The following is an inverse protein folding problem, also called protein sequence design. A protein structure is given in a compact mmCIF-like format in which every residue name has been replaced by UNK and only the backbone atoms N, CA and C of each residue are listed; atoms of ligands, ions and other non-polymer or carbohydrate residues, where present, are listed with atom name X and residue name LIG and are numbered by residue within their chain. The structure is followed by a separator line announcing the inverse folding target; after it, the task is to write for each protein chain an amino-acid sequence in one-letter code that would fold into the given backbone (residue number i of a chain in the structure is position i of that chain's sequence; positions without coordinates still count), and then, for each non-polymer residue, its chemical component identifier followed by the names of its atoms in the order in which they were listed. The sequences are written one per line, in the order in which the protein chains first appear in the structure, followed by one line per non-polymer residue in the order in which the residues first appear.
data_IF_118880099555
#
_entry.id   IF_118880099555
#
_cell.length_a   1.000
_cell.length_b   1.000
_cell.length_c   1.000
_cell.angle_alpha   90.00
_cell.angle_beta   90.00
_cell.angle_gamma   90.00
#
_symmetry.space_group_name_H-M   'P 1'
#
loop_
_entity.id
_entity.type
_entity.pdbx_description
1 polymer ?
#
# COMPACT_ATOMS: atom_id res chain seq x y z
N UNK A 1 -17.37 15.10 19.27
CA UNK A 1 -15.99 14.42 18.99
C UNK A 1 -16.20 12.41 19.56
N UNK A 2 -16.51 11.54 19.36
CA UNK A 2 -16.16 10.49 20.13
C UNK A 2 -14.55 10.11 20.48
N UNK A 3 -14.03 10.10 21.41
CA UNK A 3 -13.06 10.16 22.14
C UNK A 3 -12.31 8.82 21.73
N UNK A 4 -10.78 9.05 21.74
CA UNK A 4 -9.81 8.46 21.68
C UNK A 4 -9.31 6.92 22.61
N UNK A 5 -10.27 6.81 22.73
CA UNK A 5 -10.16 5.48 23.52
C UNK A 5 -10.25 4.09 22.90
N UNK A 6 -10.09 3.94 21.96
CA UNK A 6 -10.76 2.60 20.81
C UNK A 6 -10.01 1.60 21.07
N UNK A 7 -10.17 0.48 21.78
CA UNK A 7 -10.02 -1.02 22.18
C UNK A 7 -10.49 -1.58 20.73
N UNK A 8 -10.45 -1.57 19.48
CA UNK A 8 -10.98 -1.71 18.20
C UNK A 8 -9.53 -1.21 17.58
N UNK A 9 -9.29 -1.41 16.54
CA UNK A 9 -8.04 -1.43 15.29
C UNK A 9 -6.68 -2.15 14.84
N UNK A 10 -5.89 -2.26 14.43
CA UNK A 10 -5.15 -2.66 13.76
C UNK A 10 -3.54 -3.00 14.37
N UNK A 11 -2.88 -3.88 14.25
CA UNK A 11 -1.15 -3.71 14.40
C UNK A 11 -0.80 -4.67 13.21
N UNK A 12 0.26 -4.00 12.53
CA UNK A 12 0.70 -4.39 11.02
C UNK A 12 2.37 -4.85 11.69
N UNK A 13 2.77 -5.54 11.17
CA UNK A 13 4.47 -5.61 11.16
C UNK A 13 4.44 -5.77 9.27
N UNK A 14 5.74 -5.62 8.98
CA UNK A 14 6.39 -6.03 7.40
C UNK A 14 7.97 -6.06 8.17
N UNK A 15 8.45 -7.00 6.91
CA UNK A 15 9.46 -7.36 6.91
C UNK A 15 10.30 -7.23 5.40
N UNK A 16 11.43 -7.24 4.74
CA UNK A 16 11.62 -7.83 3.15
C UNK A 16 12.22 -9.69 3.77
N UNK A 17 11.88 -10.31 2.82
CA UNK A 17 12.52 -11.39 2.68
C UNK A 17 13.07 -11.81 1.30
N UNK A 18 14.51 -11.87 0.54
CA UNK A 18 15.09 -11.90 -0.58
C UNK A 18 14.93 -10.80 -1.06
N UNK A 19 14.04 -11.12 -2.45
CA UNK A 19 13.41 -9.12 -3.15
C UNK A 19 11.68 -9.01 -2.59
N UNK A 20 11.09 -9.71 -1.95
CA UNK A 20 9.66 -9.80 -1.63
C UNK A 20 9.27 -9.04 -0.09
N UNK A 21 8.47 -8.16 -0.61
CA UNK A 21 7.91 -7.41 0.59
C UNK A 21 6.91 -8.20 1.46
N UNK A 22 7.18 -8.41 2.95
CA UNK A 22 5.62 -9.28 3.30
C UNK A 22 5.02 -8.09 4.36
N UNK A 23 3.60 -8.23 4.30
CA UNK A 23 2.87 -7.30 5.65
C UNK A 23 1.78 -8.24 5.83
N UNK A 24 1.79 -8.27 7.52
CA UNK A 24 1.23 -8.97 8.20
C UNK A 24 0.14 -7.84 9.21
N UNK A 25 -1.09 -8.35 8.83
CA UNK A 25 -1.57 -7.22 10.00
C UNK A 25 -2.81 -8.20 10.71
N UNK A 26 -2.90 -7.75 12.07
CA UNK A 26 -4.32 -8.30 12.64
C UNK A 26 -4.66 -7.05 13.02
N UNK A 27 -5.89 -7.55 13.57
CA UNK A 27 -7.08 -6.50 13.65
C UNK A 27 -8.08 -7.14 14.75
N UNK A 28 -8.90 -6.29 15.19
CA UNK A 28 -10.04 -5.86 16.46
C UNK A 28 -10.91 -5.36 16.01
N UNK A 29 -11.70 -5.40 14.78
CA UNK A 29 -13.23 -4.84 14.32
C UNK A 29 -13.97 -4.50 15.06
N UNK A 30 -14.93 -3.71 15.23
CA UNK A 30 -16.34 -3.28 16.14
C UNK A 30 -17.23 -4.55 16.50
N UNK A 31 -17.28 -5.23 17.47
CA UNK A 31 -18.65 -5.78 17.55
C UNK A 31 -20.37 -5.74 17.77
N UNK A 32 -20.75 -6.63 18.11
CA UNK A 32 -22.00 -6.59 17.60
C UNK A 32 -22.65 -6.87 16.29
N UNK A 33 -23.65 -7.92 16.36
CA UNK A 33 -24.54 -8.46 15.08
C UNK A 33 -24.75 -6.91 13.85
N UNK A 34 -25.68 -6.01 14.38
CA UNK A 34 -25.79 -5.01 13.67
C UNK A 34 -25.18 -3.72 13.00
N UNK A 35 -23.82 -4.18 13.49
CA UNK A 35 -22.38 -3.14 13.14
C UNK A 35 -21.61 -3.26 12.00
N UNK A 36 -22.19 -3.94 10.65
CA UNK A 36 -21.30 -4.50 9.41
C UNK A 36 -20.83 -2.90 9.04
N UNK A 37 -21.60 -1.86 8.94
CA UNK A 37 -20.99 -0.35 8.33
C UNK A 37 -20.33 0.12 9.38
N UNK A 38 -19.85 -0.37 10.59
CA UNK A 38 -18.80 0.26 11.48
C UNK A 38 -17.73 -0.89 11.39
N UNK A 39 -17.82 -1.77 11.25
CA UNK A 39 -16.78 -3.01 10.89
C UNK A 39 -15.82 -2.49 9.83
N UNK A 40 -16.70 -2.42 8.66
CA UNK A 40 -16.16 -2.01 7.27
C UNK A 40 -15.78 -0.20 7.12
N UNK A 41 -15.72 0.16 8.23
CA UNK A 41 -15.38 1.61 8.45
C UNK A 41 -14.29 1.61 9.31
N UNK A 42 -13.86 0.59 10.26
CA UNK A 42 -12.99 0.10 10.95
C UNK A 42 -11.70 -0.25 10.12
N UNK A 43 -12.03 -1.44 8.85
CA UNK A 43 -11.55 -2.00 8.19
C UNK A 43 -10.87 -1.08 6.67
N UNK A 44 -11.96 0.45 6.48
CA UNK A 44 -11.60 1.24 5.71
C UNK A 44 -10.47 2.19 6.38
N UNK A 45 -10.56 2.80 7.50
CA UNK A 45 -9.47 3.41 8.80
C UNK A 45 -8.41 2.65 8.87
N UNK A 46 -8.40 1.20 8.81
CA UNK A 46 -6.77 0.44 9.02
C UNK A 46 -6.16 0.63 7.70
N UNK A 47 -7.01 0.28 6.43
CA UNK A 47 -6.19 0.12 4.98
C UNK A 47 -5.72 1.62 4.65
N UNK A 48 -6.73 2.56 4.57
CA UNK A 48 -6.14 3.68 4.48
C UNK A 48 -5.33 4.73 5.80
N UNK A 49 -4.97 4.30 6.99
CA UNK A 49 -4.20 4.86 7.72
C UNK A 49 -2.94 3.96 7.96
N UNK A 50 -2.60 3.03 7.67
CA UNK A 50 -1.49 2.19 7.76
C UNK A 50 -0.20 2.82 6.58
N UNK A 51 0.77 3.47 7.38
CA UNK A 51 1.93 3.90 7.07
C UNK A 51 3.00 3.60 7.87
N UNK A 52 4.17 3.18 6.89
CA UNK A 52 5.51 2.42 7.30
C UNK A 52 6.45 3.60 6.83
N UNK A 53 8.05 3.24 7.34
CA UNK A 53 9.12 4.43 7.17
C UNK A 53 8.82 4.54 5.23
N UNK A 54 9.54 5.68 5.16
CA UNK A 54 8.99 6.36 3.88
C UNK A 54 8.05 6.24 3.27
N UNK A 55 6.83 6.27 3.89
CA UNK A 55 5.41 6.70 2.95
C UNK A 55 5.17 5.58 2.59
N UNK A 56 5.83 4.84 2.68
CA UNK A 56 5.05 3.05 2.15
C UNK A 56 3.75 3.03 2.99
N UNK A 57 2.89 2.32 1.64
CA UNK A 57 1.43 1.99 1.90
C UNK A 57 1.16 0.25 2.20
N UNK A 58 -0.04 0.15 2.34
CA UNK A 58 -0.33 -1.30 1.95
C UNK A 58 0.22 -1.93 0.36
N UNK A 59 0.07 -1.04 -0.77
CA UNK A 59 0.43 -1.40 -2.39
C UNK A 59 1.41 -1.47 -2.36
N UNK A 60 2.52 -1.30 -1.35
CA UNK A 60 3.95 -1.26 -1.92
C UNK A 60 4.59 -3.09 -1.18
N UNK A 61 3.51 -4.03 -0.82
CA UNK A 61 3.94 -5.17 -0.59
C UNK A 61 3.57 -6.17 -1.49
N UNK A 62 4.35 -7.08 -1.64
CA UNK A 62 3.82 -8.23 -2.16
C UNK A 62 3.32 -9.01 -2.21
N UNK A 63 3.04 -9.47 -0.12
CA UNK A 63 1.98 -10.10 0.11
C UNK A 63 1.67 -9.71 1.17
N UNK A 64 -0.18 -10.08 1.17
CA UNK A 64 -0.34 -8.98 2.49
C UNK A 64 -0.92 -9.99 3.18
N UNK A 65 -0.61 -10.87 4.42
CA UNK A 65 -1.67 -11.67 5.23
C UNK A 65 -2.38 -10.56 6.39
N UNK A 66 -3.85 -10.41 6.16
CA UNK A 66 -4.82 -9.79 7.14
C UNK A 66 -5.26 -10.67 7.95
N UNK A 67 -5.29 -11.06 9.48
CA UNK A 67 -6.01 -11.67 10.22
C UNK A 67 -6.25 -11.17 11.32
N UNK A 68 -7.23 -11.70 12.31
CA UNK A 68 -7.79 -11.42 14.00
C UNK A 68 -9.29 -11.50 13.95
N UNK A 69 -9.79 -11.13 14.82
CA UNK A 69 -11.21 -10.91 15.19
C UNK A 69 -11.56 -9.95 14.49
N UNK A 70 -12.34 -9.78 13.39
CA UNK A 70 -13.36 -8.76 12.63
C UNK A 70 -14.84 -8.61 13.17
N UNK A 71 -14.94 -9.60 13.99
CA UNK A 71 -15.95 -9.63 13.85
C UNK A 71 -17.59 -9.80 13.58
N UNK A 72 -17.48 -10.07 12.26
CA UNK A 72 -18.53 -10.16 11.54
C UNK A 72 -19.15 -11.30 11.63
N UNK A 73 -20.17 -11.49 12.03
CA UNK A 73 -21.15 -12.21 12.40
C UNK A 73 -22.46 -13.04 11.12
N UNK A 74 -22.57 -14.27 11.97
CA UNK A 74 -23.83 -15.28 10.96
C UNK A 74 -25.24 -14.27 11.00
N UNK A 75 -25.97 -13.78 9.67
CA UNK A 75 -27.18 -12.73 9.98
C UNK A 75 -28.19 -14.30 9.91
N UNK A 76 -28.32 -14.61 10.97
CA UNK A 76 -29.32 -15.61 11.01
C UNK A 76 -29.60 -15.95 12.56
N UNK A 77 -31.33 -16.09 13.04
CA UNK A 77 -30.88 -16.33 14.71
C UNK A 77 -30.80 -17.45 14.91
N UNK A 78 -30.29 -17.98 16.36
CA UNK A 78 -29.71 -18.48 17.15
C UNK A 78 -30.21 -20.09 17.14
N UNK A 79 -31.90 -19.99 17.03
CA UNK A 79 -32.45 -21.68 16.83
C UNK A 79 -32.26 -22.13 15.69
N UNK A 80 -32.01 -21.08 14.29
CA UNK A 80 -31.66 -21.83 13.13
C UNK A 80 -29.90 -22.29 13.03
N UNK A 81 -28.76 -21.36 13.37
CA UNK A 81 -27.47 -21.32 13.65
C UNK A 81 -27.11 -22.93 14.38
N UNK A 82 -27.44 -23.32 15.49
CA UNK A 82 -27.32 -24.18 16.06
C UNK A 82 -27.49 -25.69 15.76
N UNK A 83 -28.40 -25.70 15.51
CA UNK A 83 -29.00 -26.86 14.67
C UNK A 83 -28.38 -27.45 13.32
N UNK A 84 -27.89 -26.04 12.64
CA UNK A 84 -27.22 -26.50 11.14
C UNK A 84 -25.81 -26.38 10.93
N UNK A 85 -24.87 -26.58 12.42
CA UNK A 85 -24.07 -26.55 12.49
C UNK A 85 -23.82 -28.44 13.48
N UNK A 86 -25.07 -28.41 14.34
CA UNK A 86 -24.62 -29.57 14.29
C UNK A 86 -25.45 -30.78 13.31
N UNK A 87 -26.01 -30.48 12.30
CA UNK A 87 -25.96 -31.13 11.06
C UNK A 87 -24.59 -31.09 10.43
N UNK A 88 -23.99 -30.29 10.49
CA UNK A 88 -22.49 -30.00 9.71
C UNK A 88 -22.75 -29.27 8.05
N UNK A 89 -24.22 -28.89 8.35
CA UNK A 89 -24.64 -27.70 7.09
C UNK A 89 -23.38 -26.30 7.67
N UNK A 90 -22.16 -25.95 7.37
CA UNK A 90 -21.77 -24.80 7.17
C UNK A 90 -21.86 -24.35 6.16
N UNK A 91 -22.13 -25.14 4.95
CA UNK A 91 -22.67 -24.10 3.77
C UNK A 91 -23.79 -22.99 3.50
N UNK A 92 -24.69 -23.83 4.70
CA UNK A 92 -25.63 -22.48 4.68
C UNK A 92 -26.08 -21.50 5.54
N UNK A 93 -24.78 -21.94 6.57
CA UNK A 93 -24.54 -21.15 7.48
C UNK A 93 -23.52 -20.15 6.43
N UNK A 94 -22.34 -20.24 6.04
CA UNK A 94 -21.56 -19.55 4.67
C UNK A 94 -22.36 -18.42 4.35
N UNK A 95 -23.16 -18.94 4.09
CA UNK A 95 -23.64 -18.12 2.85
C UNK A 95 -24.59 -16.59 3.44
N UNK A 96 -24.80 -16.70 4.91
CA UNK A 96 -25.57 -15.60 5.68
C UNK A 96 -24.33 -15.41 6.39
N UNK A 97 -23.02 -15.57 6.04
CA UNK A 97 -21.81 -14.89 6.56
C UNK A 97 -21.53 -13.46 6.29
N UNK A 98 -21.67 -12.40 7.15
CA UNK A 98 -21.57 -11.07 6.96
C UNK A 98 -19.82 -10.75 5.96
N UNK A 99 -18.90 -11.09 6.53
CA UNK A 99 -17.57 -11.22 5.93
C UNK A 99 -17.60 -11.77 4.43
N UNK A 100 -18.20 -12.69 3.72
CA UNK A 100 -18.53 -13.32 2.82
C UNK A 100 -19.08 -12.41 1.99
N UNK A 101 -20.37 -11.83 2.32
CA UNK A 101 -21.36 -10.96 2.04
C UNK A 101 -20.81 -9.66 1.95
N UNK A 102 -19.50 -9.13 2.24
CA UNK A 102 -19.05 -7.80 2.48
C UNK A 102 -17.75 -7.96 1.07
N UNK A 103 -17.10 -9.20 1.17
CA UNK A 103 -16.33 -9.43 0.01
C UNK A 103 -16.71 -9.43 -0.93
N UNK A 104 -18.06 -10.45 -1.12
CA UNK A 104 -18.54 -10.22 -2.60
C UNK A 104 -19.17 -9.19 -3.20
N UNK A 105 -19.13 -8.17 -2.20
CA UNK A 105 -20.02 -6.84 -3.29
C UNK A 105 -18.78 -6.00 -3.65
N UNK A 106 -17.46 -6.46 -2.94
CA UNK A 106 -16.43 -5.32 -2.92
C UNK A 106 -16.21 -4.23 -2.20
N UNK A 107 -16.77 -4.51 -0.62
CA UNK A 107 -17.53 -3.00 0.29
C UNK A 107 -16.05 -3.11 1.10
N UNK A 108 -16.00 -4.58 1.84
CA UNK A 108 -14.70 -4.80 2.76
C UNK A 108 -13.72 -5.87 2.28
N UNK A 109 -12.20 -5.58 2.07
CA UNK A 109 -11.24 -6.68 1.68
C UNK A 109 -11.84 -6.48 0.83
N UNK A 110 -11.23 -5.48 -0.79
CA UNK A 110 -11.77 -6.25 -1.79
C UNK A 110 -10.29 -7.04 -2.52
N UNK A 111 -10.42 -7.82 -3.51
CA UNK A 111 -8.98 -8.39 -4.19
C UNK A 111 -8.40 -9.33 -2.90
N UNK A 112 -8.61 -9.38 -2.02
CA UNK A 112 -8.21 -10.45 -0.90
C UNK A 112 -9.17 -11.24 -1.22
N UNK A 113 -8.41 -12.68 -0.80
CA UNK A 113 -8.59 -14.07 -0.51
C UNK A 113 -9.00 -14.91 0.21
N UNK A 114 -9.94 -15.80 0.75
CA UNK A 114 -10.08 -16.24 2.01
C UNK A 114 -9.74 -18.18 1.54
N UNK A 115 -9.27 -18.45 1.87
CA UNK A 115 -9.85 -20.02 1.51
C UNK A 115 -11.26 -20.61 2.52
N UNK A 116 -11.68 -21.64 1.65
CA UNK A 116 -12.56 -22.05 2.09
C UNK A 116 -12.81 -22.22 3.68
N UNK A 117 -13.79 -21.94 4.53
CA UNK A 117 -13.88 -22.68 5.78
C UNK A 117 -14.83 -24.07 5.45
N UNK A 118 -13.75 -24.76 6.63
CA UNK A 118 -14.68 -26.20 7.06
C UNK A 118 -14.32 -26.21 7.92
N UNK A 119 -14.12 -25.68 9.11
CA UNK A 119 -14.60 -25.48 10.72
C UNK A 119 -15.90 -25.05 11.56
N UNK A 120 -16.07 -25.26 12.26
CA UNK A 120 -17.06 -24.78 13.51
C UNK A 120 -16.87 -22.97 13.78
N UNK A 121 -17.92 -22.48 14.15
CA UNK A 121 -17.91 -21.25 13.77
C UNK A 121 -17.04 -20.76 15.53
N UNK A 122 -15.97 -19.92 15.35
CA UNK A 122 -15.07 -20.08 16.36
C UNK A 122 -15.53 -18.87 17.46
N UNK A 123 -16.59 -18.26 17.89
CA UNK A 123 -17.03 -17.95 18.70
C UNK A 123 -18.36 -18.18 18.63
N UNK A 124 -19.24 -18.38 19.94
CA UNK A 124 -18.99 -17.66 21.20
C UNK A 124 -19.37 -19.03 21.83
N UNK A 125 -18.12 -19.33 22.54
CA UNK A 125 -17.99 -20.54 23.39
C UNK A 125 -17.69 -20.11 25.17
N UNK A 126 -18.72 -21.11 25.68
CA UNK A 126 -18.59 -21.06 27.06
C UNK A 126 -16.80 -21.12 27.66
N UNK A 127 -16.59 -20.42 28.38
CA UNK A 127 -14.73 -21.04 28.65
C UNK A 127 -15.09 -22.11 29.66
N UNK A 128 -13.31 -22.94 29.14
CA UNK A 128 -13.36 -24.26 29.24
C UNK A 128 -13.82 -25.38 29.08
N UNK A 129 -14.37 -25.17 27.49
CA UNK A 129 -15.64 -26.23 27.26
C UNK A 129 -15.53 -25.97 25.81
N UNK A 130 -16.65 -26.65 24.91
CA UNK A 130 -16.32 -26.38 23.48
C UNK A 130 -18.04 -26.20 23.53
N UNK A 131 -18.87 -26.20 24.51
CA UNK A 131 -20.26 -25.70 24.51
C UNK A 131 -20.38 -24.21 24.28
N UNK A 132 -20.96 -24.21 23.05
CA UNK A 132 -21.82 -22.75 22.65
C UNK A 132 -22.01 -22.21 24.01
N UNK A 133 -22.24 -20.36 23.83
CA UNK A 133 -22.63 -19.81 24.93
C UNK A 133 -23.95 -20.18 25.65
N UNK A 134 -24.34 -20.96 26.82
CA UNK A 134 -25.33 -20.82 27.60
C UNK A 134 -25.36 -19.89 28.33
N UNK A 135 -24.80 -18.74 28.44
CA UNK A 135 -25.12 -17.44 29.33
C UNK A 135 -26.56 -17.10 28.98
N UNK A 136 -27.25 -16.19 29.44
CA UNK A 136 -28.82 -15.24 29.15
C UNK A 136 -28.56 -14.49 28.15
N UNK A 137 -27.54 -14.19 27.52
CA UNK A 137 -26.99 -13.38 26.07
C UNK A 137 -27.18 -14.23 25.31
N UNK A 138 -27.05 -15.83 25.15
CA UNK A 138 -27.47 -16.34 24.31
C UNK A 138 -26.21 -16.06 22.76
N UNK A 139 -25.56 -15.34 22.78
CA UNK A 139 -24.96 -15.52 21.35
C UNK A 139 -24.90 -16.18 20.69
N UNK A 140 -25.34 -15.38 19.19
CA UNK A 140 -25.51 -16.37 18.16
C UNK A 140 -23.69 -16.89 18.01
N UNK A 141 -23.59 -18.22 17.58
CA UNK A 141 -22.47 -18.58 16.81
C UNK A 141 -22.04 -18.03 15.60
N UNK A 142 -20.66 -17.44 15.44
CA UNK A 142 -20.03 -16.73 13.84
C UNK A 142 -18.21 -17.08 14.12
N UNK A 143 -18.27 -16.94 12.78
CA UNK A 143 -16.89 -16.98 12.46
C UNK A 143 -16.21 -15.57 12.57
N UNK A 144 -16.43 -15.19 13.88
CA UNK A 144 -15.49 -13.45 14.23
C UNK A 144 -13.67 -13.73 13.79
N UNK A 145 -13.29 -14.89 13.60
CA UNK A 145 -11.65 -14.96 13.75
C UNK A 145 -11.02 -15.62 12.60
N UNK A 146 -10.83 -14.36 11.52
CA UNK A 146 -10.54 -14.76 10.07
C UNK A 146 -9.21 -14.70 9.74
N UNK A 147 -9.10 -15.17 8.76
CA UNK A 147 -7.64 -15.10 7.76
C UNK A 147 -7.89 -14.92 6.47
N UNK A 148 -7.45 -13.11 5.68
CA UNK A 148 -7.43 -13.29 4.44
C UNK A 148 -6.06 -12.74 3.98
N UNK A 149 -5.78 -12.75 2.61
CA UNK A 149 -4.94 -13.32 2.11
C UNK A 149 -4.77 -12.35 0.97
N UNK A 150 -3.86 -11.33 0.01
CA UNK A 150 -4.05 -10.64 -0.92
C UNK A 150 -2.09 -10.73 -1.53
N UNK A 151 -1.76 -11.19 -3.05
CA UNK A 151 -1.04 -11.63 -2.99
C UNK A 151 -0.63 -11.18 -4.55
N UNK A 152 0.77 -10.05 -5.15
CA UNK A 152 0.91 -9.18 -6.45
C UNK A 152 2.28 -9.70 -6.85
N UNK A 153 2.59 -10.16 -7.63
CA UNK A 153 3.74 -10.96 -8.39
C UNK A 153 4.40 -11.34 -7.81
N UNK A 154 3.61 -12.60 -7.09
CA UNK A 154 4.35 -12.89 -5.69
C UNK A 154 3.52 -14.86 -6.07
N UNK A 155 3.80 -16.05 -6.08
CA UNK A 155 2.98 -17.01 -6.57
C UNK A 155 2.96 -17.64 -4.92
N UNK A 156 1.44 -17.94 -4.55
CA UNK A 156 1.48 -17.55 -3.28
C UNK A 156 0.38 -18.43 -3.14
N UNK A 157 0.38 -19.82 -2.28
CA UNK A 157 -0.47 -21.03 -1.86
C UNK A 157 -1.20 -21.23 -0.59
N UNK A 158 -2.55 -20.99 0.02
CA UNK A 158 -2.62 -21.21 1.17
C UNK A 158 -2.77 -22.56 1.00
N UNK A 159 -1.77 -23.46 2.08
CA UNK A 159 -2.45 -25.10 1.95
C UNK A 159 -3.40 -25.63 2.91
N UNK A 160 -3.11 -24.37 4.23
CA UNK A 160 -4.47 -25.05 5.55
C UNK A 160 -5.15 -23.56 5.78
N UNK A 161 -6.45 -23.92 6.30
CA UNK A 161 -6.99 -22.92 6.80
C UNK A 161 -7.75 -23.56 8.31
N UNK A 162 -7.74 -23.20 9.16
CA UNK A 162 -8.87 -24.25 10.38
C UNK A 162 -8.57 -23.64 12.06
N UNK A 163 -9.40 -24.15 12.39
CA UNK A 163 -9.06 -23.45 14.03
C UNK A 163 -8.92 -25.08 14.54
N UNK A 164 -8.53 -25.04 15.84
CA UNK A 164 -8.43 -25.67 17.05
C UNK A 164 -9.41 -25.77 18.21
N UNK A 165 -10.13 -26.63 18.18
CA UNK A 165 -11.47 -26.62 19.37
C UNK A 165 -10.44 -27.33 20.71
N UNK A 166 -9.50 -28.05 20.83
CA UNK A 166 -9.06 -28.51 21.95
C UNK A 166 -8.33 -27.35 22.60
N UNK A 167 -7.89 -25.95 22.32
CA UNK A 167 -8.03 -24.95 23.19
C UNK A 167 -9.47 -24.40 23.46
N UNK A 168 -9.49 -23.92 24.98
CA UNK A 168 -10.65 -23.65 25.23
C UNK A 168 -10.41 -22.73 26.64
N UNK A 169 -9.35 -22.28 26.71
CA UNK A 169 -9.06 -21.09 27.70
C UNK A 169 -9.81 -19.65 27.58
N UNK A 170 -10.49 -19.63 26.51
CA UNK A 170 -11.08 -18.31 25.63
C UNK A 170 -12.58 -18.63 25.54
N UNK A 171 -13.36 -17.65 25.10
CA UNK A 171 -14.53 -17.61 24.35
C UNK A 171 -14.53 -17.77 23.04
N UNK A 172 -13.16 -18.01 22.56
CA UNK A 172 -12.99 -17.83 20.95
C UNK A 172 -12.55 -19.13 20.58
N UNK A 173 -12.00 -19.88 19.53
CA UNK A 173 -11.16 -20.79 19.30
C UNK A 173 -10.19 -20.17 18.52
N UNK A 174 -8.98 -20.25 18.58
CA UNK A 174 -7.82 -20.27 17.81
C UNK A 174 -8.27 -20.63 16.32
N UNK A 175 -7.86 -19.44 15.55
CA UNK A 175 -7.81 -20.10 14.13
C UNK A 175 -5.85 -20.00 13.26
N UNK A 176 -6.06 -20.91 12.77
CA UNK A 176 -4.50 -20.95 11.78
C UNK A 176 -5.01 -20.72 10.20
N UNK A 177 -3.25 -20.33 9.65
CA UNK A 177 -3.34 -21.01 7.97
C UNK A 177 -2.10 -20.72 7.84
N UNK A 178 -1.80 -21.68 7.01
CA UNK A 178 -0.93 -22.48 6.24
C UNK A 178 -0.22 -22.05 4.59
N UNK A 179 0.89 -21.41 4.61
CA UNK A 179 1.12 -20.72 3.22
C UNK A 179 2.52 -21.08 2.75
N UNK A 180 2.28 -21.46 1.41
CA UNK A 180 3.78 -21.97 0.66
C UNK A 180 3.48 -20.48 0.19
N UNK A 181 4.79 -19.91 -0.49
CA UNK A 181 5.36 -18.64 -0.85
C UNK A 181 6.68 -19.40 -1.49
N UNK A 182 6.61 -18.76 -3.06
CA UNK A 182 7.96 -19.09 -3.76
C UNK A 182 8.33 -17.62 -3.68
N UNK A 183 9.91 -17.18 -3.56
CA UNK A 183 10.02 -15.80 -3.34
C UNK A 183 11.32 -15.57 -4.19
N UNK A 184 11.36 -14.68 -4.80
CA UNK A 184 12.23 -14.02 -5.85
C UNK A 184 14.00 -14.27 -4.93
N UNK A 185 14.78 -14.55 -5.69
CA UNK A 185 16.08 -13.95 -5.15
C UNK A 185 17.10 -14.07 -6.32
N UNK A 186 17.71 -12.65 -6.19
CA UNK A 186 18.81 -11.96 -7.06
C UNK A 186 20.54 -12.51 -6.67
N UNK A 187 20.88 -12.78 -7.66
CA UNK A 187 22.30 -13.04 -7.27
C UNK A 187 22.90 -11.10 -7.92
N UNK A 188 23.24 -10.88 -6.69
CA UNK A 188 23.59 -9.38 -7.01
C UNK A 188 24.76 -9.09 -7.92
N UNK A 189 25.91 -10.23 -8.08
CA UNK A 189 27.16 -9.90 -8.88
C UNK A 189 26.74 -10.08 -10.18
N UNK A 190 26.02 -11.56 -10.56
CA UNK A 190 25.40 -11.05 -11.62
C UNK A 190 24.62 -10.13 -12.25
N UNK A 191 23.88 -9.65 -11.58
CA UNK A 191 23.07 -8.54 -11.86
C UNK A 191 24.06 -7.19 -11.76
N UNK A 192 24.80 -7.15 -10.97
CA UNK A 192 25.90 -5.94 -11.46
C UNK A 192 26.85 -6.28 -12.42
N UNK A 193 26.98 -7.26 -12.89
CA UNK A 193 28.10 -7.34 -13.88
C UNK A 193 26.88 -7.46 -15.30
N UNK A 194 25.58 -7.67 -15.14
CA UNK A 194 25.02 -7.37 -16.15
C UNK A 194 24.46 -5.76 -16.78
N UNK A 195 24.38 -5.63 -15.48
CA UNK A 195 23.93 -4.36 -15.74
C UNK A 195 25.32 -3.12 -16.22
N UNK A 196 26.26 -3.78 -15.69
CA UNK A 196 27.77 -2.34 -16.26
C UNK A 196 27.45 -2.78 -17.92
N UNK A 197 27.43 -4.27 -17.93
CA UNK A 197 27.64 -4.54 -19.56
C UNK A 197 26.52 -3.91 -20.65
N UNK A 198 25.24 -4.15 -20.16
CA UNK A 198 23.92 -3.37 -20.97
C UNK A 198 24.11 -1.75 -20.89
N UNK A 199 24.69 -1.13 -19.74
CA UNK A 199 25.16 0.36 -19.46
C UNK A 199 26.47 0.71 -20.49
N UNK A 200 27.18 -0.27 -20.78
CA UNK A 200 28.30 0.32 -22.30
C UNK A 200 27.89 0.05 -23.14
N UNK A 201 26.77 -1.02 -23.16
CA UNK A 201 26.42 -0.91 -24.78
C UNK A 201 25.85 0.47 -24.94
N UNK A 202 24.37 0.55 -24.31
CA UNK A 202 23.44 1.36 -24.48
C UNK A 202 24.67 3.05 -24.67
N UNK A 203 25.36 3.23 -23.73
CA UNK A 203 26.44 4.49 -24.22
C UNK A 203 27.23 4.20 -26.07
N UNK A 204 27.47 3.20 -26.14
CA UNK A 204 28.01 3.12 -27.18
C UNK A 204 26.96 3.17 -28.52
N UNK A 205 25.78 2.85 -28.34
CA UNK A 205 24.94 3.16 -29.27
C UNK A 205 24.34 4.44 -29.45
N UNK A 206 24.55 5.27 -28.05
CA UNK A 206 23.86 6.56 -27.90
C UNK A 206 25.12 7.26 -28.79
N UNK A 207 26.19 7.40 -28.18
CA UNK A 207 27.23 7.30 -28.81
C UNK A 207 27.31 7.78 -30.48
N UNK A 208 26.94 6.15 -31.20
CA UNK A 208 26.67 6.18 -32.56
C UNK A 208 25.74 7.04 -33.16
N UNK A 209 24.15 7.22 -32.30
CA UNK A 209 23.63 8.26 -33.10
C UNK A 209 23.97 9.42 -33.18
N UNK A 210 24.57 9.82 -31.83
CA UNK A 210 25.03 11.49 -31.50
C UNK A 210 25.63 11.86 -33.17
N UNK A 211 27.10 10.14 -33.47
CA UNK A 211 27.71 11.09 -34.21
C UNK A 211 27.44 10.51 -36.29
N UNK A 212 26.08 10.03 -36.17
CA UNK A 212 24.93 10.32 -36.79
C UNK A 212 24.69 11.18 -37.48
N UNK A 213 24.18 11.80 -36.53
CA UNK A 213 23.10 13.09 -36.40
C UNK A 213 24.35 14.64 -36.46
N UNK A 214 25.39 14.20 -36.19
CA UNK A 214 26.64 15.17 -36.49
C UNK A 214 27.35 15.17 -37.74
N UNK A 215 27.16 14.09 -38.30
CA UNK A 215 27.42 14.08 -39.79
C UNK A 215 26.42 14.23 -40.75
N UNK A 216 25.05 14.99 -40.20
CA UNK A 216 24.28 15.57 -41.20
C UNK A 216 23.67 17.02 -40.81
N UNK A 217 24.84 17.50 -40.68
CA UNK A 217 25.19 19.55 -40.56
C UNK A 217 24.88 19.98 -39.38
N UNK A 218 25.99 20.28 -38.47
CA UNK A 218 26.29 21.79 -37.71
C UNK A 218 27.35 21.63 -36.47
N UNK A 219 28.47 22.12 -36.95
CA UNK A 219 29.85 23.01 -36.14
C UNK A 219 29.33 23.52 -35.28
N UNK A 220 29.34 23.56 -33.69
CA UNK A 220 29.86 24.20 -33.07
C UNK A 220 31.31 23.74 -32.23
N UNK A 221 32.11 24.48 -32.22
CA UNK A 221 33.47 24.46 -30.83
C UNK A 221 33.42 24.63 -30.08
N UNK A 222 34.01 23.90 -28.60
CA UNK A 222 33.99 23.83 -27.67
C UNK A 222 35.11 22.77 -27.53
N UNK A 223 35.94 23.62 -26.85
CA UNK A 223 37.79 22.94 -26.79
C UNK A 223 37.78 22.22 -25.47
N UNK A 224 38.13 21.16 -24.88
CA UNK A 224 38.60 20.21 -24.28
C UNK A 224 39.14 20.95 -22.63
N UNK A 225 38.89 20.82 -21.68
CA UNK A 225 40.38 20.43 -20.15
C UNK A 225 39.02 20.21 -18.92
N UNK A 226 39.31 18.93 -18.41
CA UNK A 226 38.88 18.71 -17.24
C UNK A 226 40.37 17.51 -16.74
N UNK A 227 41.07 18.23 -16.20
CA UNK A 227 42.27 17.62 -15.52
C UNK A 227 41.99 16.44 -14.30
N UNK A 228 42.80 15.72 -13.98
CA UNK A 228 42.94 14.12 -13.13
C UNK A 228 42.64 14.78 -11.64
N UNK A 229 42.91 15.94 -11.47
CA UNK A 229 42.88 16.43 -10.17
C UNK A 229 41.32 16.59 -9.46
N UNK A 230 40.51 16.59 -10.21
CA UNK A 230 39.50 17.27 -9.67
C UNK A 230 38.51 15.93 -9.42
N UNK A 231 38.79 14.78 -9.88
CA UNK A 231 37.81 12.78 -9.50
C UNK A 231 38.54 12.44 -8.26
N UNK A 232 39.75 13.37 -7.93
CA UNK A 232 40.55 12.61 -6.64
C UNK A 232 39.60 13.24 -4.60
N UNK A 233 39.13 14.31 -4.98
CA UNK A 233 38.22 15.03 -3.79
C UNK A 233 36.71 14.21 -3.39
N UNK A 234 36.45 13.76 -4.60
CA UNK A 234 34.70 13.05 -4.01
C UNK A 234 34.72 12.46 -3.19
N UNK A 235 36.01 11.46 -2.72
CA UNK A 235 35.68 9.87 -2.06
C UNK A 235 36.06 10.32 -0.52
N UNK A 236 35.09 10.75 0.47
CA UNK A 236 34.83 11.11 2.03
C UNK A 236 34.51 9.55 2.12
N UNK A 237 34.96 9.04 2.82
CA UNK A 237 34.54 7.54 3.47
C UNK A 237 33.04 7.85 4.15
N UNK A 238 32.36 7.48 3.71
CA UNK A 238 30.45 6.88 4.90
C UNK A 238 29.90 5.81 3.95
N UNK A 239 29.98 4.92 4.89
CA UNK A 239 28.94 4.46 4.19
C UNK A 239 27.13 4.23 4.02
N UNK A 240 27.17 4.61 2.57
CA UNK A 240 25.83 4.55 2.20
C UNK A 240 25.98 4.24 0.65
N UNK A 241 25.50 2.87 0.39
CA UNK A 241 25.44 2.81 -1.61
C UNK A 241 24.07 3.57 -1.89
N UNK A 242 24.43 4.50 -2.56
CA UNK A 242 23.23 4.92 -3.62
C UNK A 242 24.25 5.67 -4.87
N UNK A 243 25.03 5.00 -5.41
CA UNK A 243 25.21 5.35 -6.84
C UNK A 243 24.78 6.97 -7.66
N UNK A 244 25.56 7.90 -7.71
CA UNK A 244 25.44 8.32 -9.03
C UNK A 244 26.46 9.45 -9.31
N UNK A 245 27.33 8.53 -10.13
CA UNK A 245 28.29 9.35 -10.98
C UNK A 245 28.76 8.78 -11.96
N UNK A 246 28.11 9.96 -13.11
CA UNK A 246 29.49 9.61 -14.41
C UNK A 246 28.04 9.85 -15.43
N UNK A 247 28.54 10.89 -16.29
CA UNK A 247 27.44 11.37 -17.75
C UNK A 247 26.34 10.99 -17.78
N UNK A 248 25.41 12.36 -18.30
CA UNK A 248 24.26 12.34 -19.82
C UNK A 248 23.05 13.40 -18.98
N UNK A 249 22.63 12.95 -17.75
CA UNK A 249 21.59 13.87 -17.29
C UNK A 249 21.58 14.57 -16.31
N UNK A 250 20.94 15.90 -16.38
CA UNK A 250 21.28 16.70 -15.68
C UNK A 250 20.19 16.01 -14.36
N UNK A 251 20.63 16.43 -12.49
CA UNK A 251 20.21 16.37 -11.58
C UNK A 251 18.66 16.84 -11.41
N UNK A 252 17.95 16.25 -10.64
CA UNK A 252 16.16 16.31 -10.81
C UNK A 252 16.51 17.96 -9.93
N UNK A 253 15.85 18.50 -10.24
CA UNK A 253 15.50 19.97 -9.71
C UNK A 253 15.69 20.16 -8.45
N UNK A 254 16.28 20.86 -7.98
CA UNK A 254 16.16 20.93 -6.53
C UNK A 254 15.48 22.91 -5.90
N UNK A 255 14.91 23.04 -4.86
CA UNK A 255 14.61 24.53 -4.67
C UNK A 255 15.83 25.69 -4.82
N UNK A 256 16.50 24.90 -4.58
CA UNK A 256 17.71 25.77 -4.85
C UNK A 256 18.12 25.69 -6.33
N UNK A 257 18.35 24.79 -7.33
CA UNK A 257 18.56 25.08 -8.54
C UNK A 257 17.87 23.91 -9.46
N UNK A 258 17.46 24.75 -10.56
CA UNK A 258 16.87 24.71 -11.41
C UNK A 258 17.60 24.20 -13.14
N UNK A 259 17.09 23.42 -13.63
CA UNK A 259 18.27 22.92 -14.52
C UNK A 259 17.91 23.60 -15.87
N UNK A 260 17.22 24.97 -15.96
CA UNK A 260 16.91 25.45 -17.11
C UNK A 260 17.48 26.33 -16.49
N UNK A 261 18.11 26.91 -15.72
CA UNK A 261 19.08 28.36 -15.74
C UNK A 261 20.44 27.99 -15.54
N UNK A 262 20.96 28.41 -16.32
CA UNK A 262 22.61 28.47 -16.49
C UNK A 262 23.04 29.63 -16.32
N UNK A 263 23.75 30.34 -15.14
CA UNK A 263 24.47 31.23 -15.05
C UNK A 263 23.75 31.83 -14.59
N UNK A 264 23.04 31.92 -13.14
CA UNK A 264 23.56 33.11 -11.81
C UNK A 264 22.94 34.53 -12.52
N UNK A 265 21.99 35.08 -13.10
CA UNK A 265 20.93 36.02 -12.91
C UNK A 265 19.59 35.61 -12.59
N UNK A 266 18.85 36.51 -11.87
CA UNK A 266 17.62 36.86 -11.16
C UNK A 266 16.64 36.67 -12.45
N UNK A 267 16.03 35.20 -12.85
CA UNK A 267 15.04 35.65 -14.23
C UNK A 267 14.22 36.10 -13.77
N UNK A 268 13.78 37.68 -13.31
CA UNK A 268 12.76 38.15 -13.25
C UNK A 268 12.04 37.96 -14.57
N UNK A 269 10.62 37.54 -14.68
CA UNK A 269 9.43 37.57 -15.73
C UNK A 269 9.50 39.45 -15.74
N UNK A 270 10.10 39.51 -17.01
CA UNK A 270 9.89 41.01 -17.69
C UNK A 270 8.41 41.08 -17.87
N UNK A 271 7.44 40.69 -17.79
CA UNK A 271 6.28 41.45 -18.22
C UNK A 271 6.45 42.50 -19.48
N UNK A 272 5.80 42.28 -20.98
CA UNK A 272 5.75 43.44 -21.59
C UNK A 272 5.31 44.60 -21.05
N UNK A 273 5.69 45.83 -20.83
CA UNK A 273 5.29 47.14 -20.41
C UNK A 273 3.84 47.25 -20.95
N UNK A 274 2.40 47.19 -20.89
CA UNK A 274 1.23 47.02 -20.80
C UNK A 274 1.29 48.39 -20.83
N UNK A 275 1.00 49.03 -22.09
CA UNK A 275 0.68 50.09 -22.80
C UNK A 275 -0.15 51.07 -21.99
N UNK A 276 0.10 51.94 -21.67
CA UNK A 276 -0.59 52.71 -20.68
C UNK A 276 -2.17 53.15 -21.10
N UNK A 277 -2.72 52.44 -21.66
CA UNK A 277 -4.32 52.72 -21.96
C UNK A 277 -5.13 51.47 -22.48
N UNK A 278 -5.48 51.02 -21.51
CA UNK A 278 -6.49 50.19 -21.18
C UNK A 278 -7.42 48.70 -20.67
N UNK A 279 -6.37 47.83 -20.34
CA UNK A 279 -6.54 46.56 -19.77
C UNK A 279 -5.43 46.41 -18.82
N UNK A 280 -5.86 45.92 -17.37
CA UNK A 280 -5.34 45.44 -16.08
C UNK A 280 -5.61 44.54 -15.82
N UNK A 281 -5.26 43.39 -15.17
CA UNK A 281 -5.68 42.07 -14.54
C UNK A 281 -6.31 42.57 -12.99
N UNK A 282 -7.62 42.55 -12.64
CA UNK A 282 -8.41 42.92 -11.88
C UNK A 282 -8.10 42.63 -10.28
N UNK A 283 -7.16 43.88 -9.74
CA UNK A 283 -6.78 42.91 -8.50
C UNK A 283 -7.29 43.10 -7.17
N UNK A 284 -8.58 42.95 -7.73
CA UNK A 284 -9.69 42.22 -6.50
C UNK A 284 -9.85 40.55 -6.40
N UNK A 285 -9.44 39.92 -7.37
CA UNK A 285 -9.55 38.67 -7.48
C UNK A 285 -8.64 37.56 -6.36
N UNK A 286 -9.16 36.81 -5.94
CA UNK A 286 -8.60 36.26 -5.60
C UNK A 286 -7.30 35.04 -5.68
N UNK A 287 -5.81 35.18 -5.25
CA UNK A 287 -4.65 34.51 -5.50
C UNK A 287 -5.20 32.75 -5.96
N UNK A 288 -6.45 32.47 -5.34
CA UNK A 288 -6.70 30.99 -5.74
C UNK A 288 -8.04 31.32 -7.12
N UNK A 289 -7.34 30.48 -8.29
CA UNK A 289 -8.82 30.98 -9.53
C UNK A 289 -9.77 29.89 -8.75
N UNK A 290 -9.97 29.29 -8.07
CA UNK A 290 -11.18 28.19 -7.81
C UNK A 290 -11.93 28.58 -6.54
N UNK A 291 -11.61 29.54 -6.21
CA UNK A 291 -12.48 30.60 -5.27
C UNK A 291 -13.74 31.03 -6.13
N UNK A 292 -15.12 30.63 -5.23
CA UNK A 292 -16.15 31.59 -5.96
C UNK A 292 -16.04 33.12 -5.46
N UNK A 293 -15.95 33.64 -6.94
CA UNK A 293 -16.01 35.02 -6.36
C UNK A 293 -17.25 35.69 -6.76
N UNK A 294 -18.01 36.92 -6.79
CA UNK A 294 -19.29 37.60 -7.19
C UNK A 294 -18.94 38.77 -8.89
N UNK A 295 -17.67 38.31 -9.08
CA UNK A 295 -17.27 39.59 -10.14
C UNK A 295 -16.46 38.57 -11.07
N UNK A 296 -16.40 38.43 -11.70
CA UNK A 296 -16.01 37.42 -12.68
C UNK A 296 -15.47 38.26 -13.92
N UNK A 297 -15.28 39.55 -13.99
CA UNK A 297 -13.86 40.10 -14.72
C UNK A 297 -12.52 40.34 -14.42
N UNK A 298 -11.86 39.25 -15.39
CA UNK A 298 -10.78 39.20 -15.10
C UNK A 298 -9.72 40.51 -15.81
N UNK A 299 -10.35 41.76 -16.51
CA UNK A 299 -9.54 43.09 -16.75
C UNK A 299 -10.70 43.86 -16.55
N UNK A 300 -9.94 45.12 -16.45
CA UNK A 300 -10.77 46.14 -15.68
C UNK A 300 -10.08 47.62 -16.80
#
# INVERSE_FOLDING_TARGET
MKGMSANKGGVAISFTYCENKFLFIVSHLAAGLNNVIERHTNYKTIAKGLRFRQNKTMRDFNLIIWMGDFNFRIDLPNDVVKPLIEAGDLRSLFKKDQLNNQMSKGESFPYFNEMKINFKPTYKYDKGTNEFDTSEKQRIPAWTDRIVSWARGLNMEQLNYGAIHDICFSDHKPVYGVFKCTVDRVNREKKSFIEKQLYEIKKAEIKNIINDYSNETYHPTFTNEVTDEMANEMFGDDDDDDFLLGHGLPAPSTNERKWWNNGGLSTRARFPEVEENGMRINPDLPKNPFKITRNDQIFL
#
